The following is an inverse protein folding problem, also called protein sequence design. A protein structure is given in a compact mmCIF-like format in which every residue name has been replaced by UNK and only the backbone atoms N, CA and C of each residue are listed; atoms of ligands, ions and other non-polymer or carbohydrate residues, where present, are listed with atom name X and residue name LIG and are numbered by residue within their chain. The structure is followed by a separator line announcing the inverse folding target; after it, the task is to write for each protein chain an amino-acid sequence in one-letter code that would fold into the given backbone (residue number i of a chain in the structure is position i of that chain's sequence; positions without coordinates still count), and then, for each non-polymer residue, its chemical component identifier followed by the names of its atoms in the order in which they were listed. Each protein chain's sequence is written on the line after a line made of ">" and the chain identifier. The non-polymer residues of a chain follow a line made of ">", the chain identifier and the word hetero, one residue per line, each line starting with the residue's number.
data_IF_013627565832
#
_entry.id   IF_013627565832
#
_cell.length_a   1.000
_cell.length_b   1.000
_cell.length_c   1.000
_cell.angle_alpha   90.00
_cell.angle_beta   90.00
_cell.angle_gamma   90.00
#
_symmetry.space_group_name_H-M   'P 1'
#
loop_
_entity.id
_entity.type
_entity.pdbx_description
1 polymer ?
#
# COMPACT_ATOMS: atom_id res chain seq x y z
N UNK A 1 -19.13 -2.90 11.01
CA UNK A 1 -18.10 -2.06 11.60
C UNK A 1 -16.83 -1.57 10.57
N UNK A 2 -16.65 -2.33 9.47
CA UNK A 2 -16.29 -1.98 8.76
C UNK A 2 -14.53 -2.00 8.57
N UNK A 3 -14.14 -2.37 9.27
CA UNK A 3 -12.96 -2.84 9.67
C UNK A 3 -12.08 -4.04 9.82
N UNK A 4 -11.13 -4.52 8.88
CA UNK A 4 -10.84 -5.27 8.46
C UNK A 4 -9.18 -5.91 8.86
N UNK A 5 -9.28 -6.57 10.07
CA UNK A 5 -7.97 -7.06 10.26
C UNK A 5 -6.89 -7.83 9.94
N UNK A 6 -6.99 -8.08 8.55
CA UNK A 6 -6.43 -9.61 7.83
C UNK A 6 -5.15 -8.60 7.74
N UNK A 7 -3.94 -9.53 8.02
CA UNK A 7 -2.97 -8.91 8.04
C UNK A 7 -2.49 -9.50 6.59
N UNK A 8 -1.74 -8.86 5.82
CA UNK A 8 -1.27 -8.65 4.11
C UNK A 8 0.33 -9.04 3.93
N UNK A 9 0.66 -8.88 5.84
CA UNK A 9 2.67 -9.45 5.83
C UNK A 9 2.85 -10.30 4.35
N UNK A 10 2.28 -11.49 4.93
CA UNK A 10 2.35 -12.66 3.92
C UNK A 10 2.33 -12.26 2.21
N UNK A 11 1.90 -11.32 1.58
CA UNK A 11 1.19 -10.77 0.36
C UNK A 11 2.66 -10.16 0.00
N UNK A 12 2.89 -9.27 0.72
CA UNK A 12 4.55 -8.42 0.66
C UNK A 12 5.24 -9.03 0.58
N UNK A 13 5.86 -9.68 0.86
CA UNK A 13 7.10 -11.13 1.20
C UNK A 13 7.14 -11.85 0.13
N UNK A 14 5.64 -12.66 -0.48
CA UNK A 14 5.47 -13.17 -1.71
C UNK A 14 5.94 -12.14 -2.84
N UNK A 15 5.29 -10.71 -2.61
CA UNK A 15 5.73 -10.00 -4.14
C UNK A 15 7.07 -9.92 -4.03
N UNK A 16 7.49 -9.65 -2.86
CA UNK A 16 8.96 -9.24 -2.64
C UNK A 16 10.06 -10.69 -3.51
N UNK A 17 9.62 -11.61 -3.12
CA UNK A 17 10.60 -12.71 -3.58
C UNK A 17 10.04 -13.10 -4.79
N UNK A 18 8.64 -12.78 -5.88
CA UNK A 18 8.43 -12.51 -6.87
C UNK A 18 9.00 -11.62 -7.59
N UNK A 19 9.40 -10.28 -7.60
CA UNK A 19 10.07 -9.33 -8.05
C UNK A 19 11.44 -9.41 -8.09
N UNK A 20 12.19 -10.15 -7.26
CA UNK A 20 13.43 -10.55 -6.91
C UNK A 20 13.66 -11.87 -8.24
N UNK A 21 13.07 -12.92 -8.57
CA UNK A 21 12.93 -13.91 -9.25
C UNK A 21 13.27 -13.22 -10.65
N UNK A 22 12.17 -12.58 -10.98
CA UNK A 22 12.01 -11.56 -12.18
C UNK A 22 13.28 -11.06 -12.22
N UNK A 23 13.89 -10.44 -11.52
CA UNK A 23 15.39 -9.69 -11.90
C UNK A 23 16.06 -10.52 -11.70
N UNK A 24 16.37 -11.76 -11.65
CA UNK A 24 17.45 -12.38 -11.45
C UNK A 24 17.07 -13.30 -13.03
N UNK A 25 16.12 -14.30 -13.46
CA UNK A 25 15.84 -15.16 -14.84
C UNK A 25 15.36 -13.94 -15.27
N UNK A 26 15.26 -12.94 -15.84
CA UNK A 26 14.79 -11.80 -17.04
C UNK A 26 16.23 -10.98 -16.88
N UNK A 27 17.05 -10.95 -16.08
CA UNK A 27 17.82 -9.50 -16.08
C UNK A 27 17.13 -8.54 -15.93
N UNK A 28 16.20 -7.69 -14.92
CA UNK A 28 15.67 -6.75 -15.13
C UNK A 28 16.43 -6.29 -13.77
N UNK A 29 17.11 -5.21 -13.96
CA UNK A 29 17.92 -4.13 -12.96
C UNK A 29 16.51 -3.61 -11.98
N UNK A 30 15.77 -3.09 -12.92
CA UNK A 30 14.72 -2.09 -12.38
C UNK A 30 13.55 -3.58 -11.80
N UNK A 31 13.46 -4.43 -11.94
CA UNK A 31 12.85 -5.64 -10.83
C UNK A 31 13.77 -5.91 -9.45
N UNK A 32 14.58 -5.79 -9.78
CA UNK A 32 15.85 -6.09 -8.68
C UNK A 32 15.85 -4.79 -7.35
N UNK A 33 15.38 -3.74 -8.49
CA UNK A 33 15.18 -1.98 -6.92
C UNK A 33 14.17 -2.27 -6.60
N UNK A 34 12.81 -2.72 -7.34
CA UNK A 34 11.31 -3.03 -7.09
C UNK A 34 11.41 -3.53 -5.74
N UNK A 35 12.13 -4.87 -5.70
CA UNK A 35 12.07 -5.80 -4.80
C UNK A 35 12.77 -5.76 -3.71
N UNK A 36 13.83 -5.13 -3.59
CA UNK A 36 15.06 -4.48 -2.54
C UNK A 36 14.32 -3.16 -1.69
N UNK A 37 13.89 -2.67 -2.78
CA UNK A 37 13.19 -0.87 -2.15
C UNK A 37 11.68 -1.69 -1.10
N UNK A 38 10.90 -3.07 -1.55
CA UNK A 38 9.93 -3.19 -1.08
C UNK A 38 10.49 -4.42 0.01
N UNK A 39 11.32 -4.61 0.51
CA UNK A 39 12.06 -5.22 1.28
C UNK A 39 12.03 -4.73 2.43
N UNK A 40 12.95 -3.20 2.07
CA UNK A 40 13.11 -2.32 2.77
C UNK A 40 11.93 -1.84 3.37
N UNK A 41 11.11 -1.71 2.64
CA UNK A 41 9.28 -0.96 2.91
C UNK A 41 9.01 -1.93 4.06
N UNK A 42 8.75 -3.07 4.09
CA UNK A 42 8.42 -3.64 4.84
C UNK A 42 9.09 -3.83 6.14
N UNK A 43 10.31 -4.05 5.65
CA UNK A 43 11.04 -3.59 7.42
C UNK A 43 10.69 -1.90 7.94
N UNK A 44 10.77 -1.09 7.29
CA UNK A 44 10.10 -0.01 7.85
C UNK A 44 8.19 0.15 8.62
N UNK A 45 7.78 -0.53 7.75
CA UNK A 45 6.34 -1.18 8.49
C UNK A 45 5.95 -2.09 9.67
N UNK A 46 6.87 -3.20 9.99
CA UNK A 46 7.11 -3.67 10.81
C UNK A 46 7.72 -2.87 12.47
N UNK A 47 8.90 -2.08 11.94
CA UNK A 47 9.92 -1.77 12.60
C UNK A 47 8.57 -0.22 13.35
N UNK A 48 7.95 0.01 12.60
CA UNK A 48 6.83 1.28 12.87
C UNK A 48 5.76 1.09 13.83
N UNK A 49 5.34 -0.62 13.62
CA UNK A 49 4.26 -1.17 13.84
C UNK A 49 3.09 -0.63 13.10
N UNK A 50 3.33 -0.42 12.19
CA UNK A 50 2.18 -0.27 11.02
C UNK A 50 1.35 -1.33 11.01
N UNK A 51 1.45 -2.65 11.18
CA UNK A 51 0.32 -3.92 10.94
C UNK A 51 -0.76 -3.44 11.81
N UNK A 52 -2.53 -4.27 10.98
CA UNK A 52 -3.41 -4.05 11.13
C UNK A 52 -3.69 -4.37 12.78
N UNK A 53 -4.47 -3.55 13.37
CA UNK A 53 -4.71 -3.39 14.98
C UNK A 53 -6.28 -4.47 14.91
N UNK A 54 -6.69 -5.40 15.59
CA UNK A 54 -7.68 -5.69 15.96
C UNK A 54 -9.09 -5.26 16.81
N UNK A 55 -8.66 -3.74 16.59
CA UNK A 55 -10.10 -2.58 17.39
C UNK A 55 -10.57 -2.26 16.86
N UNK A 56 -11.90 -2.07 16.10
CA UNK A 56 -12.68 -0.76 15.13
C UNK A 56 -12.21 0.49 15.90
N UNK A 57 -11.82 1.27 14.61
CA UNK A 57 -10.93 3.09 14.92
C UNK A 57 -9.97 3.18 14.80
N UNK A 58 -9.08 1.93 15.26
CA UNK A 58 -8.02 1.42 14.76
C UNK A 58 -7.37 1.46 13.25
N UNK A 59 -5.90 1.93 13.26
CA UNK A 59 -5.45 1.25 11.90
C UNK A 59 -5.78 -0.71 11.42
N UNK A 60 -6.34 -0.61 10.33
CA UNK A 60 -6.75 -1.57 9.59
C UNK A 60 -5.94 -2.35 8.17
N UNK A 61 -6.23 -3.04 7.99
CA UNK A 61 -5.44 -3.75 6.63
C UNK A 61 -5.68 -2.59 5.29
N UNK A 62 -6.87 -1.69 5.32
CA UNK A 62 -6.41 -0.38 4.30
C UNK A 62 -5.46 0.25 5.29
N UNK A 63 -5.13 0.49 6.01
CA UNK A 63 -4.02 1.46 6.28
C UNK A 63 -2.90 1.20 6.27
N UNK A 64 -2.43 -0.40 6.82
CA UNK A 64 -1.31 -0.71 6.16
C UNK A 64 -0.98 -1.24 4.89
N UNK A 65 -1.34 -1.28 4.05
CA UNK A 65 -1.67 -0.88 2.71
C UNK A 65 -1.12 0.07 2.09
N UNK A 66 -1.44 1.19 2.60
CA UNK A 66 -1.31 2.92 2.64
C UNK A 66 -0.14 3.12 3.28
N UNK A 67 0.82 2.30 4.42
CA UNK A 67 1.84 2.96 5.03
C UNK A 67 2.93 1.79 4.18
N UNK A 68 2.71 0.74 3.45
CA UNK A 68 3.57 -0.06 2.95
C UNK A 68 3.88 0.73 1.50
N UNK A 69 2.67 1.54 1.09
CA UNK A 69 2.90 2.18 -0.35
C UNK A 69 3.41 3.16 -0.18
N UNK A 70 3.32 4.21 0.71
CA UNK A 70 4.34 5.41 1.42
C UNK A 70 5.76 5.38 1.48
N UNK A 71 5.99 3.66 2.20
CA UNK A 71 7.79 3.86 3.18
C UNK A 71 8.22 2.95 1.38
N UNK A 72 7.62 2.26 0.79
CA UNK A 72 7.98 1.57 -0.92
C UNK A 72 8.15 2.73 -1.78
N UNK A 73 7.00 3.67 -1.77
CA UNK A 73 7.45 5.07 -2.43
C UNK A 73 8.50 5.91 -2.11
N UNK A 74 8.88 6.06 -0.96
CA UNK A 74 10.15 6.76 -0.22
C UNK A 74 11.71 6.23 -0.73
N UNK A 75 11.68 4.51 -0.89
CA UNK A 75 12.27 3.76 -0.65
C UNK A 75 12.95 4.28 -2.44
N UNK A 76 11.74 3.95 -3.52
CA UNK A 76 11.90 4.56 -4.69
C UNK A 76 12.48 5.68 -4.81
N UNK A 77 11.88 6.87 -4.38
CA UNK A 77 12.17 8.06 -4.37
C UNK A 77 13.59 8.54 -4.39
N UNK A 78 14.35 7.57 -3.09
CA UNK A 78 15.59 7.48 -2.25
C UNK A 78 16.85 6.85 -2.97
N UNK A 79 16.63 5.75 -4.05
CA UNK A 79 17.31 5.07 -4.43
C UNK A 79 18.31 5.75 -5.42
N UNK A 80 19.39 5.68 -6.02
CA UNK A 80 20.36 6.14 -6.54
C UNK A 80 20.57 5.14 -7.92
N UNK A 81 20.10 4.07 -7.78
CA UNK A 81 20.80 2.84 -8.85
C UNK A 81 19.68 3.09 -10.38
N UNK A 82 18.52 3.75 -10.47
CA UNK A 82 18.17 3.96 -11.14
C UNK A 82 16.97 5.34 -11.48
N UNK A 83 17.75 6.08 -11.74
CA UNK A 83 17.03 7.77 -11.52
C UNK A 83 15.68 8.01 -12.53
N UNK A 84 15.62 7.44 -13.65
CA UNK A 84 14.82 7.50 -14.09
C UNK A 84 13.09 6.95 -13.52
N UNK A 85 13.47 5.78 -12.60
CA UNK A 85 12.40 4.88 -11.49
C UNK A 85 12.37 6.16 -10.47
N UNK A 86 13.57 6.96 -10.22
CA UNK A 86 13.91 7.64 -8.76
C UNK A 86 12.47 9.09 -9.26
N UNK A 87 13.01 9.54 -9.68
CA UNK A 87 12.04 11.10 -10.19
C UNK A 87 10.63 10.94 -10.70
N UNK A 88 9.91 9.25 -11.00
CA UNK A 88 8.77 8.69 -11.19
C UNK A 88 8.52 8.87 -10.05
N UNK A 89 8.76 8.03 -8.76
CA UNK A 89 7.94 7.85 -7.73
C UNK A 89 8.63 9.01 -6.43
N UNK A 90 9.51 10.20 -6.89
CA UNK A 90 9.46 11.31 -5.93
C UNK A 90 8.45 12.21 -5.59
N UNK A 91 7.08 12.33 -6.82
CA UNK A 91 6.25 13.28 -6.69
C UNK A 91 4.68 12.82 -5.81
N UNK A 92 4.98 10.78 -6.17
CA UNK A 92 4.28 10.34 -5.03
C UNK A 92 4.58 10.04 -3.83
N UNK A 93 6.02 9.53 -3.72
CA UNK A 93 6.41 10.02 -2.17
C UNK A 93 6.04 11.14 -1.31
N UNK A 94 6.51 12.38 -2.17
CA UNK A 94 5.73 13.19 -1.63
C UNK A 94 4.28 13.37 -0.92
N UNK A 95 3.40 13.32 -2.13
CA UNK A 95 2.25 13.65 -1.60
C UNK A 95 1.71 12.48 -0.60
N UNK A 96 1.98 11.34 -0.85
CA UNK A 96 1.50 10.29 0.21
C UNK A 96 1.92 10.87 1.63
N UNK A 97 3.04 11.59 1.93
CA UNK A 97 3.79 12.28 2.89
C UNK A 97 3.20 13.28 3.62
N UNK A 98 2.78 14.26 2.77
CA UNK A 98 2.06 15.28 2.85
C UNK A 98 0.76 15.27 3.21
N UNK A 99 -0.61 14.19 2.54
CA UNK A 99 -1.44 14.24 2.92
C UNK A 99 -1.77 13.06 3.66
N UNK A 100 -0.62 12.33 4.81
CA UNK A 100 -1.03 11.35 5.22
C UNK A 100 -1.98 11.34 6.34
N UNK A 101 -2.19 12.29 7.23
CA UNK A 101 -3.37 12.69 8.23
C UNK A 101 -4.79 12.55 7.18
N UNK A 102 -4.94 13.26 6.49
CA UNK A 102 -5.59 13.23 5.48
C UNK A 102 -6.46 11.90 4.99
N UNK A 103 -5.75 10.87 4.44
CA UNK A 103 -5.96 9.48 3.99
C UNK A 103 -6.23 8.96 4.92
N UNK A 104 -5.32 8.68 6.36
CA UNK A 104 -5.28 8.25 7.31
C UNK A 104 -6.81 8.41 7.78
N UNK A 105 -7.01 9.79 8.27
CA UNK A 105 -9.14 10.06 8.64
C UNK A 105 -9.85 9.08 7.87
N UNK A 106 -9.46 9.80 6.61
CA UNK A 106 -10.75 9.28 5.60
C UNK A 106 -10.97 7.78 5.58
N UNK A 107 -9.25 6.49 5.95
CA UNK A 107 -9.66 5.46 5.98
C UNK A 107 -10.24 5.12 7.14
N UNK A 108 -9.88 5.82 8.54
CA UNK A 108 -10.88 5.44 9.44
C UNK A 108 -12.37 5.66 10.29
N UNK A 109 -12.56 6.98 9.12
CA UNK A 109 -13.97 8.04 9.24
C UNK A 109 -15.17 6.55 8.95
N UNK A 110 -14.71 5.48 8.07
CA UNK A 110 -15.44 4.69 7.29
C UNK A 110 -14.88 3.40 8.00
N UNK A 111 -15.04 3.20 9.11
CA UNK A 111 -15.30 2.42 10.30
C UNK A 111 -16.45 3.14 10.91
N UNK A 112 -16.69 1.71 11.94
CA UNK A 112 -17.66 1.64 12.68
C UNK A 112 -19.72 1.68 12.13
N UNK A 113 -19.82 1.01 11.18
CA UNK A 113 -20.53 1.35 10.26
C UNK A 113 -20.86 -0.34 9.73
N UNK A 114 -21.69 -0.84 9.13
CA UNK A 114 -22.62 -2.36 8.44
C UNK A 114 -21.94 -1.48 6.72
N UNK A 115 -21.33 -2.39 6.08
CA UNK A 115 -21.28 -2.24 4.95
C UNK A 115 -21.70 -3.24 3.93
N UNK A 116 -22.35 -2.89 2.87
CA UNK A 116 -23.01 -4.26 1.91
C UNK A 116 -21.78 -4.15 0.67
N UNK A 117 -21.59 -5.07 0.47
CA UNK A 117 -20.50 -5.77 -0.94
C UNK A 117 -21.38 -6.81 -1.85
N UNK A 118 -22.54 -7.05 -1.44
CA UNK A 118 -23.39 -7.63 -2.40
C UNK A 118 -23.26 -8.69 -2.39
N UNK A 119 -22.80 -9.57 -1.53
CA UNK A 119 -22.24 -10.91 -1.81
C UNK A 119 -21.52 -11.35 -0.43
N UNK A 120 -21.35 -13.16 -0.57
CA UNK A 120 -20.47 -13.57 0.33
C UNK A 120 -19.22 -14.09 -0.27
N UNK A 121 -19.68 -15.24 -1.15
CA UNK A 121 -18.87 -16.22 -1.70
C UNK A 121 -18.45 -15.50 -3.18
N UNK A 122 -19.52 -14.48 -3.56
CA UNK A 122 -19.00 -13.69 -5.00
C UNK A 122 -19.83 -12.55 -4.54
N UNK A 123 -18.98 -11.87 -4.34
CA UNK A 123 -19.31 -10.01 -3.99
C UNK A 123 -19.54 -9.73 -5.21
N UNK A 124 -20.10 -8.39 -5.24
CA UNK A 124 -20.52 -7.46 -6.17
C UNK A 124 -19.29 -6.81 -6.28
N UNK A 125 -18.71 -6.59 -7.35
CA UNK A 125 -16.97 -5.80 -7.84
C UNK A 125 -17.01 -4.47 -7.39
N UNK A 126 -18.10 -3.67 -7.93
CA UNK A 126 -18.06 -2.45 -7.49
C UNK A 126 -18.25 -2.23 -6.31
N UNK A 127 -19.22 -2.76 -5.98
CA UNK A 127 -19.47 -2.15 -4.22
C UNK A 127 -18.55 -2.42 -3.30
N UNK A 128 -17.31 -3.61 -3.69
CA UNK A 128 -16.35 -4.47 -2.63
C UNK A 128 -15.12 -3.37 -2.83
N UNK A 129 -14.85 -2.88 -4.48
CA UNK A 129 -14.19 -1.98 -4.71
C UNK A 129 -14.39 -0.54 -3.83
N UNK A 130 -15.59 0.18 -3.78
CA UNK A 130 -15.75 1.22 -3.11
C UNK A 130 -15.73 1.10 -1.54
N UNK A 131 -15.77 0.15 -0.93
CA UNK A 131 -15.60 -0.43 0.42
C UNK A 131 -14.20 -0.45 0.62
N UNK A 132 -13.20 -1.06 -0.14
CA UNK A 132 -11.92 -1.07 -0.03
C UNK A 132 -11.36 -0.39 -0.69
N UNK A 133 -11.70 0.16 -1.11
CA UNK A 133 -10.92 1.71 -1.93
C UNK A 133 -11.48 3.16 -1.52
N UNK A 134 -11.70 3.80 -0.18
CA UNK A 134 -12.73 5.12 0.23
C UNK A 134 -12.05 6.21 0.23
N UNK A 135 -11.05 5.91 0.12
CA UNK A 135 -9.67 7.08 0.10
C UNK A 135 -9.58 7.66 -1.25
N UNK A 136 -10.49 8.80 -1.56
CA UNK A 136 -10.38 9.46 -2.64
C UNK A 136 -9.05 10.15 -3.02
N UNK A 137 -8.18 10.76 -2.25
CA UNK A 137 -7.37 11.65 -2.31
C UNK A 137 -6.13 9.92 -2.34
N UNK A 138 -6.47 9.01 -1.67
CA UNK A 138 -5.12 7.77 -1.97
C UNK A 138 -5.52 7.27 -3.22
N UNK A 139 -6.27 7.39 -3.48
CA UNK A 139 -6.81 6.58 -4.76
C UNK A 139 -6.09 7.52 -5.84
N UNK A 140 -6.31 9.12 -6.17
CA UNK A 140 -6.25 9.87 -6.78
C UNK A 140 -4.29 9.74 -7.38
N UNK A 141 -3.51 9.88 -5.76
CA UNK A 141 -2.49 10.24 -5.79
C UNK A 141 -1.63 7.89 -6.68
N UNK A 142 -2.36 7.59 -6.36
CA UNK A 142 -2.05 6.02 -6.91
C UNK A 142 -2.32 6.10 -8.62
N UNK A 143 -3.36 6.97 -8.83
CA UNK A 143 -3.71 6.73 -10.36
C UNK A 143 -2.79 8.08 -10.76
N UNK A 144 -2.14 9.12 -10.41
CA UNK A 144 -1.03 9.74 -11.43
C UNK A 144 0.25 9.06 -11.41
N UNK A 145 0.82 8.35 -11.05
CA UNK A 145 2.11 7.88 -11.28
C UNK A 145 2.13 6.97 -12.67
N UNK A 146 2.32 7.55 -13.80
CA UNK A 146 2.30 7.00 -15.11
C UNK A 146 3.70 6.57 -15.50
#
# INVERSE_FOLDING_TARGET
>A
ENHLRWDSLGEFLALGASLEEVGIKQNSSKAAILAKTLDKATGLLLENGKSPSKVTGELDNRGSHYYLAKYWAQMLSEQTEDLELQEKFVPLAKTLTEKEDEILSSLIAEQWHAVDVGGYYKTDADKTKSVMRPSAIFNKALADVK
#
